data_IF_758506295875
#
_entry.id   IF_758506295875
#
_cell.length_a   1.000
_cell.length_b   1.000
_cell.length_c   1.000
_cell.angle_alpha   90.00
_cell.angle_beta   90.00
_cell.angle_gamma   90.00
#
_symmetry.space_group_name_H-M   'P 1'
#
loop_
_entity.id
_entity.type
_entity.pdbx_description
1 polymer ?
#
# COMPACT_ATOMS: atom_id res chain seq x y z
N UNK A 1 2.71 19.92 -15.28
CA UNK A 1 2.57 19.29 -14.92
C UNK A 1 3.55 18.01 -14.99
N UNK A 2 4.36 16.92 -13.91
CA UNK A 2 5.22 16.20 -13.98
C UNK A 2 4.23 15.15 -14.67
N UNK A 3 4.61 14.95 -16.33
CA UNK A 3 3.73 13.98 -17.08
C UNK A 3 4.21 12.55 -16.54
N UNK A 4 3.75 11.80 -15.68
CA UNK A 4 3.61 10.38 -15.32
C UNK A 4 3.75 9.28 -17.15
N UNK A 5 3.44 10.30 -17.97
CA UNK A 5 3.11 9.49 -19.35
C UNK A 5 4.39 8.89 -19.94
N UNK A 6 3.87 7.61 -20.38
CA UNK A 6 4.76 6.41 -20.93
C UNK A 6 5.48 5.90 -19.59
N UNK A 7 5.51 4.34 -19.73
CA UNK A 7 6.21 3.51 -18.28
C UNK A 7 6.00 3.18 -17.06
N UNK A 8 5.16 4.18 -16.74
CA UNK A 8 4.73 4.19 -14.76
C UNK A 8 3.46 4.38 -14.68
N UNK A 9 2.39 3.62 -14.79
CA UNK A 9 1.03 3.27 -14.67
C UNK A 9 0.38 4.14 -13.52
N UNK A 10 1.45 3.88 -12.24
CA UNK A 10 0.92 4.37 -11.12
C UNK A 10 1.54 5.89 -10.66
N UNK A 11 1.94 6.41 -11.60
CA UNK A 11 3.02 7.50 -11.02
C UNK A 11 4.54 7.48 -10.11
N UNK A 12 4.88 5.80 -9.67
CA UNK A 12 5.87 5.76 -9.20
C UNK A 12 7.45 6.54 -9.22
N UNK A 13 7.20 6.44 -10.72
CA UNK A 13 8.31 7.12 -11.00
C UNK A 13 7.63 8.19 -12.02
N UNK A 14 8.63 9.55 -11.95
CA UNK A 14 7.92 10.49 -12.95
C UNK A 14 9.44 11.21 -13.34
N UNK A 15 9.32 12.31 -14.11
CA UNK A 15 9.99 12.98 -15.16
C UNK A 15 9.80 14.36 -15.11
N UNK A 16 10.50 14.94 -13.29
CA UNK A 16 9.76 16.72 -13.48
C UNK A 16 10.43 17.54 -14.40
N UNK A 17 12.04 17.23 -14.73
CA UNK A 17 12.84 17.98 -15.45
C UNK A 17 12.47 17.87 -17.07
N UNK A 18 11.88 16.56 -17.49
CA UNK A 18 11.59 16.55 -18.97
C UNK A 18 11.75 15.50 -19.41
N UNK A 19 11.08 15.01 -20.75
CA UNK A 19 11.25 13.49 -20.89
C UNK A 19 10.31 12.98 -20.00
N UNK A 20 9.98 11.18 -20.86
CA UNK A 20 9.34 10.70 -20.64
C UNK A 20 9.49 9.23 -20.07
N UNK A 21 9.09 8.78 -19.07
CA UNK A 21 9.87 7.76 -18.16
C UNK A 21 9.69 6.27 -18.88
N UNK A 22 10.99 5.53 -19.27
CA UNK A 22 11.17 4.32 -20.06
C UNK A 22 11.90 3.45 -18.85
N UNK A 23 11.76 1.97 -19.60
CA UNK A 23 11.57 0.96 -19.00
C UNK A 23 12.17 -0.09 -20.19
N UNK A 24 13.63 -0.26 -20.60
CA UNK A 24 13.25 -1.61 -21.90
C UNK A 24 13.92 -2.78 -21.34
N UNK A 25 12.91 -3.48 -22.33
CA UNK A 25 13.40 -5.38 -22.11
C UNK A 25 14.35 -5.94 -22.36
N UNK A 26 14.93 -4.98 -23.41
CA UNK A 26 16.01 -5.73 -24.08
C UNK A 26 17.59 -4.65 -23.20
N UNK A 27 19.00 -5.10 -23.76
CA UNK A 27 20.21 -5.14 -23.51
C UNK A 27 19.59 -2.98 -24.30
N UNK A 28 20.09 -2.02 -24.14
CA UNK A 28 21.52 -2.07 -22.46
C UNK A 28 20.52 -2.44 -21.61
N UNK A 29 19.10 -2.69 -21.38
CA UNK A 29 18.06 -2.84 -20.13
C UNK A 29 17.83 -1.39 -19.48
N UNK A 30 17.48 -0.23 -20.75
CA UNK A 30 17.66 1.35 -19.84
C UNK A 30 16.51 1.46 -19.11
N UNK A 31 16.77 2.14 -18.01
CA UNK A 31 16.15 2.78 -17.27
C UNK A 31 15.82 4.10 -17.13
N UNK A 32 14.70 4.73 -16.82
CA UNK A 32 14.98 6.22 -16.36
C UNK A 32 14.27 7.14 -17.14
N UNK A 33 14.61 8.95 -17.34
CA UNK A 33 13.51 9.61 -18.10
C UNK A 33 14.29 9.96 -19.29
N UNK A 34 14.04 9.80 -20.59
CA UNK A 34 14.47 10.41 -21.81
C UNK A 34 13.33 10.83 -22.61
N UNK A 35 14.02 12.01 -23.21
CA UNK A 35 13.06 12.52 -24.65
C UNK A 35 12.70 12.15 -25.71
N UNK A 36 13.26 10.71 -26.16
CA UNK A 36 13.63 9.94 -27.07
C UNK A 36 13.41 8.61 -26.67
N UNK A 37 12.39 7.64 -26.98
CA UNK A 37 12.04 6.28 -27.16
C UNK A 37 13.32 5.56 -26.87
N UNK A 38 14.06 4.79 -25.70
CA UNK A 38 15.43 4.31 -25.92
C UNK A 38 15.46 3.18 -26.20
N UNK A 39 14.08 2.19 -26.10
CA UNK A 39 13.63 0.99 -26.36
C UNK A 39 13.90 0.57 -27.86
N UNK A 40 13.52 1.22 -29.00
CA UNK A 40 13.71 1.57 -30.02
C UNK A 40 14.82 0.92 -31.00
N UNK A 41 16.41 1.46 -30.27
CA UNK A 41 17.31 1.36 -30.63
C UNK A 41 18.25 0.17 -29.97
N UNK A 42 18.88 -0.44 -30.06
CA UNK A 42 19.29 -2.29 -29.58
C UNK A 42 20.67 -1.63 -29.94
N UNK A 43 21.63 -1.13 -30.46
CA UNK A 43 22.71 -1.18 -31.38
C UNK A 43 23.55 0.04 -30.80
N UNK A 44 23.40 0.99 -30.08
CA UNK A 44 24.06 2.11 -29.11
C UNK A 44 23.60 2.90 -28.56
N UNK A 45 24.02 3.47 -27.34
CA UNK A 45 23.38 4.45 -26.24
C UNK A 45 21.92 3.86 -25.85
N UNK A 46 21.87 3.99 -24.81
CA UNK A 46 20.26 3.72 -24.37
C UNK A 46 19.31 4.90 -24.51
N UNK A 47 19.90 6.10 -23.97
CA UNK A 47 19.22 7.42 -23.91
C UNK A 47 20.68 8.51 -24.42
N UNK A 48 20.65 8.83 -25.49
CA UNK A 48 21.66 10.11 -25.71
C UNK A 48 22.04 11.29 -24.06
N UNK A 49 22.95 11.43 -24.27
CA UNK A 49 22.79 12.03 -22.70
C UNK A 49 21.92 13.54 -22.90
N UNK A 50 22.36 14.08 -23.84
CA UNK A 50 21.48 15.50 -23.90
C UNK A 50 19.71 15.01 -23.98
N UNK A 51 19.24 14.01 -24.30
CA UNK A 51 17.94 13.73 -24.21
C UNK A 51 17.80 13.06 -22.50
N UNK A 52 18.75 13.26 -21.74
CA UNK A 52 18.65 12.42 -20.58
C UNK A 52 18.15 13.21 -19.61
N UNK A 53 17.21 12.88 -18.88
CA UNK A 53 16.78 13.45 -17.60
C UNK A 53 16.58 12.87 -15.88
N UNK A 54 17.06 13.53 -14.92
CA UNK A 54 17.02 12.76 -13.34
C UNK A 54 15.49 12.19 -13.42
N UNK A 55 15.66 11.32 -12.92
CA UNK A 55 13.88 10.68 -12.44
C UNK A 55 13.82 10.84 -11.05
N UNK A 56 12.62 11.01 -10.64
CA UNK A 56 12.10 11.14 -9.39
C UNK A 56 11.46 9.46 -8.56
N UNK A 57 11.13 9.26 -7.88
CA UNK A 57 10.56 7.96 -7.17
C UNK A 57 9.72 8.47 -6.22
N UNK A 58 8.56 7.67 -5.56
CA UNK A 58 7.60 7.76 -4.53
C UNK A 58 8.14 7.47 -3.07
N UNK A 59 9.14 7.89 -1.99
CA UNK A 59 9.69 7.77 -1.10
C UNK A 59 9.45 6.01 -0.81
N UNK A 60 7.99 5.87 -0.57
CA UNK A 60 7.46 4.58 0.21
C UNK A 60 8.22 3.23 -0.87
N UNK A 61 8.90 3.49 -2.18
CA UNK A 61 9.28 2.52 -2.65
C UNK A 61 10.93 2.81 -2.35
N UNK A 62 11.27 3.21 -1.56
CA UNK A 62 13.22 3.15 -1.40
C UNK A 62 13.69 2.04 -0.53
N UNK A 63 13.00 1.10 0.02
CA UNK A 63 13.40 -0.30 0.56
C UNK A 63 12.65 -1.29 -0.61
N UNK A 64 12.08 -1.03 -1.26
CA UNK A 64 11.95 -2.19 -2.37
C UNK A 64 13.39 -1.10 -3.23
N UNK A 65 13.66 -0.73 -3.72
CA UNK A 65 14.55 -0.44 -4.65
C UNK A 65 15.93 -0.57 -4.76
N UNK A 66 16.26 -1.97 -5.23
CA UNK A 66 17.62 -2.31 -4.84
C UNK A 66 18.72 -1.69 -5.63
N UNK A 67 20.49 -1.88 -5.42
CA UNK A 67 20.74 -1.82 -6.55
C UNK A 67 20.85 -1.98 -7.85
N UNK A 68 21.18 -0.72 -9.03
CA UNK A 68 21.33 -1.44 -10.60
C UNK A 68 22.20 -0.91 -10.82
N UNK A 69 22.46 -0.93 -12.49
CA UNK A 69 23.60 -1.04 -13.06
C UNK A 69 23.23 0.87 -13.66
N UNK A 70 24.43 1.34 -14.22
CA UNK A 70 24.46 2.07 -15.09
C UNK A 70 25.24 1.37 -16.32
N UNK A 71 24.98 2.37 -17.51
CA UNK A 71 25.09 1.94 -18.59
C UNK A 71 26.50 2.56 -19.10
N UNK A 72 27.29 1.97 -19.55
CA UNK A 72 28.66 2.21 -19.93
C UNK A 72 29.58 2.79 -18.55
N UNK A 73 28.94 2.80 -17.72
CA UNK A 73 29.67 3.21 -16.17
C UNK A 73 29.20 2.54 -15.02
N UNK A 74 30.58 2.66 -14.05
CA UNK A 74 30.38 1.67 -12.88
C UNK A 74 29.07 1.76 -12.20
N UNK A 75 29.10 0.71 -11.47
CA UNK A 75 27.60 0.44 -10.78
C UNK A 75 27.63 1.35 -9.16
N UNK A 76 28.62 1.83 -8.77
CA UNK A 76 28.65 2.50 -8.25
C UNK A 76 28.70 4.11 -8.46
N UNK A 77 27.94 4.50 -9.22
CA UNK A 77 27.46 5.77 -10.00
C UNK A 77 25.53 5.81 -9.76
N UNK A 78 25.44 4.48 -9.38
CA UNK A 78 23.46 4.49 -9.42
C UNK A 78 23.51 4.44 -7.96
N UNK A 79 22.41 5.14 -8.21
CA UNK A 79 21.80 6.03 -6.10
C UNK A 79 20.20 5.79 -6.57
N UNK A 80 19.69 5.83 -5.19
CA UNK A 80 18.53 6.05 -4.77
C UNK A 80 18.52 7.16 -3.24
N UNK A 81 18.13 7.77 -3.31
CA UNK A 81 17.57 9.01 -2.46
C UNK A 81 16.69 9.47 -2.21
N UNK A 82 15.84 9.38 -0.91
CA UNK A 82 15.05 9.42 -0.49
C UNK A 82 15.00 10.80 0.46
N UNK A 83 15.85 11.26 0.91
CA UNK A 83 15.46 12.39 1.47
C UNK A 83 15.91 13.89 1.33
N UNK A 84 16.10 13.77 -0.13
CA UNK A 84 16.24 15.18 -1.14
C UNK A 84 14.97 15.77 -1.13
N UNK A 85 15.14 16.97 -1.44
CA UNK A 85 13.61 17.81 -1.54
C UNK A 85 12.91 17.04 -2.96
N UNK A 86 13.54 16.07 -4.16
CA UNK A 86 13.35 15.33 -5.08
C UNK A 86 13.80 14.09 -4.87
N UNK A 87 13.04 13.04 -4.21
CA UNK A 87 14.03 11.77 -4.18
C UNK A 87 14.52 11.22 -5.54
N UNK A 88 15.82 10.79 -5.86
CA UNK A 88 16.44 10.49 -7.22
C UNK A 88 16.31 9.33 -6.83
N UNK A 89 16.55 8.69 -7.94
CA UNK A 89 17.11 7.27 -8.72
C UNK A 89 16.90 7.46 -9.92
N UNK A 90 18.41 6.46 -10.19
CA UNK A 90 19.30 6.66 -11.40
C UNK A 90 20.86 6.68 -10.82
N UNK A 91 21.68 6.82 -12.07
CA UNK A 91 22.87 6.66 -12.23
C UNK A 91 23.42 8.41 -12.00
N UNK A 92 24.73 8.87 -11.56
CA UNK A 92 24.95 10.61 -11.44
C UNK A 92 26.63 10.45 -11.15
N UNK A 93 27.33 11.21 -11.26
CA UNK A 93 28.53 11.76 -11.75
C UNK A 93 28.92 12.27 -10.04
N UNK A 94 28.05 12.52 -9.71
CA UNK A 94 28.00 12.90 -8.04
C UNK A 94 27.19 12.29 -7.20
N UNK A 95 27.69 12.17 -6.32
CA UNK A 95 26.35 11.30 -5.13
C UNK A 95 25.00 12.27 -5.12
N UNK A 96 24.17 12.05 -5.34
CA UNK A 96 22.76 13.30 -5.71
C UNK A 96 22.05 13.22 -4.15
N UNK A 97 22.63 12.00 -2.99
CA UNK A 97 21.69 12.02 -1.90
C UNK A 97 22.88 13.12 -1.16
N UNK A 98 23.47 13.36 -1.27
CA UNK A 98 24.34 14.30 -0.32
C UNK A 98 24.22 16.12 -0.75
N UNK A 99 23.52 16.12 -1.96
CA UNK A 99 22.59 17.29 -2.75
C UNK A 99 21.27 17.57 -2.61
N UNK A 100 20.81 18.33 -1.93
CA UNK A 100 19.24 18.10 -1.50
C UNK A 100 18.48 18.59 -2.44
N UNK A 101 18.92 18.99 -3.87
CA UNK A 101 18.57 19.05 -4.88
C UNK A 101 18.32 17.79 -6.03
N UNK A 102 18.57 16.79 -5.46
CA UNK A 102 19.00 15.59 -6.38
C UNK A 102 19.99 15.76 -7.46
N UNK A 103 20.09 14.92 -8.63
CA UNK A 103 21.48 14.61 -9.45
C UNK A 103 21.44 16.46 -10.45
N UNK A 104 22.22 16.96 -10.73
CA UNK A 104 22.42 18.34 -11.41
C UNK A 104 22.34 17.37 -13.03
N UNK A 105 21.79 18.34 -13.87
CA UNK A 105 21.11 18.06 -15.54
C UNK A 105 22.81 17.66 -16.10
N UNK A 106 23.95 17.97 -16.12
CA UNK A 106 24.90 17.41 -16.39
C UNK A 106 25.37 16.34 -16.00
N UNK A 107 25.42 15.97 -14.81
CA UNK A 107 26.17 14.64 -14.15
C UNK A 107 24.69 13.60 -14.25
N UNK A 108 23.86 13.52 -14.86
CA UNK A 108 22.98 12.49 -14.81
C UNK A 108 23.66 11.38 -15.99
N UNK A 109 23.94 10.26 -15.45
CA UNK A 109 24.33 9.23 -16.69
C UNK A 109 22.93 8.32 -16.98
N UNK A 110 23.29 7.64 -17.54
CA UNK A 110 22.34 6.43 -18.91
C UNK A 110 22.09 5.60 -17.60
N UNK A 111 21.16 5.23 -17.14
CA UNK A 111 20.80 4.14 -15.92
C UNK A 111 20.35 2.50 -16.75
N UNK A 112 20.72 1.76 -15.84
CA UNK A 112 20.18 0.25 -16.07
C UNK A 112 19.89 -0.73 -15.23
N UNK A 113 18.34 -0.92 -15.51
CA UNK A 113 18.47 -2.23 -14.26
C UNK A 113 18.84 -3.44 -14.06
N UNK A 114 18.91 -4.80 -13.47
CA UNK A 114 19.76 -5.36 -13.59
C UNK A 114 18.75 -6.86 -13.90
N UNK A 115 19.19 -6.95 -15.13
CA UNK A 115 18.85 -8.34 -15.86
C UNK A 115 18.90 -9.93 -15.14
N UNK A 116 19.62 -9.75 -13.53
CA UNK A 116 19.47 -10.91 -13.26
C UNK A 116 18.43 -10.96 -11.93
N UNK A 117 17.84 -9.54 -11.56
CA UNK A 117 16.60 -9.29 -11.10
C UNK A 117 14.84 -9.31 -11.74
N UNK A 118 14.68 -9.55 -12.52
CA UNK A 118 13.33 -9.76 -13.36
C UNK A 118 12.57 -9.39 -12.13
N UNK A 119 12.03 -9.11 -11.23
CA UNK A 119 11.38 -8.26 -10.07
C UNK A 119 11.34 -7.03 -10.63
N UNK A 120 12.60 -6.54 -10.78
CA UNK A 120 12.80 -4.99 -10.85
C UNK A 120 12.39 -4.80 -11.35
N UNK A 121 12.36 -4.86 -12.82
CA UNK A 121 11.83 -5.07 -14.36
C UNK A 121 10.19 -4.46 -13.99
N UNK A 122 9.76 -5.39 -13.52
CA UNK A 122 8.25 -5.22 -13.70
C UNK A 122 7.70 -4.20 -12.12
N UNK A 123 8.48 -3.74 -11.13
CA UNK A 123 8.76 -2.91 -10.34
C UNK A 123 9.00 -1.74 -11.15
N UNK A 124 10.05 -1.03 -12.15
CA UNK A 124 9.92 -0.11 -13.05
C UNK A 124 9.04 0.12 -13.86
N UNK A 125 8.51 -0.81 -14.62
CA UNK A 125 7.15 -0.88 -15.40
C UNK A 125 6.02 -0.55 -14.77
N UNK A 126 6.21 -0.43 -12.84
CA UNK A 126 4.98 0.37 -12.22
C UNK A 126 3.82 -0.69 -12.40
N UNK A 127 4.26 -1.72 -12.74
CA UNK A 127 2.85 -2.83 -12.63
C UNK A 127 2.27 -3.06 -11.54
N UNK A 128 1.59 -2.34 -10.63
CA UNK A 128 0.81 -2.32 -9.94
C UNK A 128 1.13 -3.55 -9.01
N UNK A 129 2.00 -3.14 -7.73
CA UNK A 129 1.95 -3.85 -6.23
C UNK A 129 0.94 -2.39 -5.42
N UNK A 130 -0.18 -3.12 -5.02
CA UNK A 130 -1.02 -2.01 -4.32
C UNK A 130 0.01 -1.71 -3.33
N UNK A 131 0.62 -0.85 -3.32
CA UNK A 131 1.09 -0.13 -2.51
C UNK A 131 0.42 0.54 -1.60
N UNK A 132 0.47 -0.13 -0.37
CA UNK A 132 -0.63 0.60 0.66
C UNK A 132 -0.08 1.57 0.94
N UNK A 133 -0.67 2.93 0.84
CA UNK A 133 -0.70 4.21 1.46
C UNK A 133 -0.39 3.46 3.18
N UNK A 134 0.36 4.45 4.09
CA UNK A 134 0.41 4.09 5.46
C UNK A 134 -0.62 3.99 5.99
N UNK A 135 -1.93 3.34 6.08
CA UNK A 135 -3.13 3.16 6.99
C UNK A 135 -2.20 2.14 8.04
N UNK A 136 -2.34 2.59 9.22
CA UNK A 136 -2.18 2.30 10.63
C UNK A 136 -2.60 0.64 10.62
N UNK A 137 -1.72 -0.40 11.72
CA UNK A 137 -1.61 -1.80 12.03
C UNK A 137 -3.06 -2.23 12.14
N UNK A 138 -3.48 -3.13 11.05
CA UNK A 138 -4.07 -4.03 11.94
C UNK A 138 -3.98 -5.19 10.74
N UNK A 139 -3.20 -6.41 11.60
CA UNK A 139 -2.80 -7.76 10.79
C UNK A 139 -4.70 -7.98 10.28
N UNK A 140 -3.96 -8.66 8.89
CA UNK A 140 -4.85 -10.08 8.48
C UNK A 140 -4.05 -10.46 7.09
N UNK A 141 -3.80 -11.45 6.50
CA UNK A 141 -3.48 -11.99 5.34
C UNK A 141 -4.54 -13.09 5.17
N UNK A 142 -5.65 -12.64 4.19
CA UNK A 142 -5.97 -12.75 2.79
C UNK A 142 -5.69 -12.20 1.27
N UNK A 143 -5.72 -12.45 0.62
CA UNK A 143 -5.91 -13.89 -0.10
C UNK A 143 -6.12 -13.75 -1.18
N UNK A 144 -4.78 -14.42 -2.11
CA UNK A 144 -3.94 -14.72 -3.81
C UNK A 144 -5.20 -15.71 -4.11
N UNK A 145 -6.53 -15.42 -4.75
CA UNK A 145 -7.52 -16.20 -5.06
C UNK A 145 -7.06 -16.34 -6.45
N UNK A 146 -6.47 -17.08 -7.46
CA UNK A 146 -6.70 -17.50 -8.92
C UNK A 146 -7.95 -17.23 -9.33
N UNK A 147 -7.76 -16.71 -10.44
CA UNK A 147 -9.09 -16.35 -11.58
C UNK A 147 -10.25 -17.92 -11.71
N UNK A 148 -10.10 -18.97 -11.61
CA UNK A 148 -10.70 -19.88 -11.18
C UNK A 148 -12.50 -19.64 -10.47
N UNK A 149 -11.88 -18.39 -9.22
CA UNK A 149 -12.93 -18.75 -8.32
C UNK A 149 -14.04 -18.02 -8.73
N UNK A 150 -14.12 -17.02 -9.74
CA UNK A 150 -15.31 -15.89 -9.87
C UNK A 150 -16.02 -16.47 -11.10
N UNK A 151 -16.28 -17.31 -11.61
CA UNK A 151 -17.31 -18.06 -12.44
C UNK A 151 -18.40 -18.66 -11.77
N UNK A 152 -18.45 -18.62 -10.23
CA UNK A 152 -19.55 -20.19 -9.40
C UNK A 152 -20.68 -19.05 -8.85
N UNK A 153 -21.21 -18.15 -8.53
CA UNK A 153 -21.91 -17.00 -7.63
C UNK A 153 -23.06 -16.68 -8.40
N UNK A 154 -23.43 -16.72 -9.67
CA UNK A 154 -24.24 -16.11 -10.33
C UNK A 154 -25.70 -16.63 -10.40
N UNK A 155 -25.95 -17.99 -10.06
CA UNK A 155 -26.94 -18.26 -10.12
C UNK A 155 -27.59 -19.10 -8.84
N UNK A 156 -27.14 -18.69 -7.39
CA UNK A 156 -27.26 -19.20 -6.25
C UNK A 156 -27.61 -18.33 -5.55
N UNK A 157 -27.63 -16.74 -5.82
CA UNK A 157 -28.22 -15.80 -4.91
C UNK A 157 -30.02 -16.06 -3.88
N UNK A 158 -30.62 -17.09 -4.59
CA UNK A 158 -32.16 -16.38 -4.43
C UNK A 158 -32.55 -17.54 -3.60
N UNK A 159 -31.93 -18.49 -3.00
CA UNK A 159 -32.69 -19.52 -2.11
C UNK A 159 -31.57 -19.13 -0.92
N UNK A 160 -31.00 -18.49 -0.98
CA UNK A 160 -29.93 -17.94 0.63
C UNK A 160 -30.60 -17.08 1.23
N UNK A 161 -31.01 -15.97 0.30
CA UNK A 161 -31.81 -14.61 0.97
C UNK A 161 -33.45 -15.42 1.52
N UNK A 162 -34.06 -15.79 0.88
CA UNK A 162 -35.32 -16.78 1.34
C UNK A 162 -34.82 -17.71 2.41
N UNK A 163 -33.78 -18.12 2.67
CA UNK A 163 -34.07 -19.18 3.78
C UNK A 163 -33.43 -18.51 5.08
N UNK A 164 -32.83 -17.10 4.52
CA UNK A 164 -32.55 -16.34 5.72
C UNK A 164 -33.85 -15.16 6.25
N UNK A 165 -34.32 -15.05 5.19
CA UNK A 165 -35.64 -13.89 5.59
C UNK A 165 -36.74 -15.34 6.39
N UNK A 166 -36.62 -16.54 6.18
CA UNK A 166 -37.53 -17.65 6.80
C UNK A 166 -37.07 -17.87 7.69
N UNK A 167 -35.79 -17.96 8.11
CA UNK A 167 -35.06 -18.00 9.49
C UNK A 167 -35.17 -16.67 10.68
N UNK A 168 -35.22 -15.51 9.93
CA UNK A 168 -35.40 -14.59 11.02
C UNK A 168 -37.09 -14.21 10.72
N UNK A 169 -38.46 -15.07 10.06
CA UNK A 169 -39.55 -14.99 10.53
C UNK A 169 -39.94 -15.67 11.12
N UNK A 170 -39.33 -16.59 11.49
CA UNK A 170 -39.41 -17.61 12.62
C UNK A 170 -39.26 -17.50 13.64
N UNK A 171 -37.78 -16.55 14.03
CA UNK A 171 -36.89 -16.37 15.03
C UNK A 171 -37.85 -15.29 16.28
N UNK A 172 -38.43 -14.23 14.79
CA UNK A 172 -38.91 -13.28 15.39
C UNK A 172 -40.66 -13.47 15.63
N UNK A 173 -41.71 -14.73 15.40
CA UNK A 173 -42.89 -15.24 15.64
C UNK A 173 -42.33 -16.08 16.97
N UNK A 174 -41.23 -16.74 16.88
CA UNK A 174 -40.88 -17.33 18.09
C UNK A 174 -40.80 -16.97 19.23
N UNK A 175 -40.35 -15.80 18.99
CA UNK A 175 -40.16 -15.00 20.69
C UNK A 175 -41.46 -14.20 20.65
N UNK A 176 -42.26 -13.70 19.75
CA UNK A 176 -43.49 -13.24 19.74
C UNK A 176 -44.84 -14.59 20.79
N UNK A 177 -44.03 -15.16 20.18
CA UNK A 177 -44.84 -16.65 20.73
C UNK A 177 -44.53 -16.83 22.76
N UNK A 178 -43.22 -16.39 22.77
CA UNK A 178 -42.93 -16.65 24.21
C UNK A 178 -43.41 -15.39 24.61
N UNK A 179 -43.47 -14.56 24.46
CA UNK A 179 -44.06 -13.18 25.08
C UNK A 179 -45.67 -13.53 25.34
N UNK A 180 -46.31 -14.58 25.03
CA UNK A 180 -47.90 -14.51 25.04
C UNK A 180 -47.58 -16.08 26.40
N UNK A 181 -46.86 -15.99 27.28
CA UNK A 181 -46.43 -17.65 27.98
C UNK A 181 -46.01 -17.60 28.79
N UNK A 182 -46.04 -16.45 29.80
CA UNK A 182 -45.10 -15.63 30.57
C UNK A 182 -45.69 -14.90 31.59
N UNK A 183 -46.52 -15.24 32.20
CA UNK A 183 -47.41 -14.18 33.60
C UNK A 183 -47.27 -15.14 34.58
N UNK A 184 -46.55 -15.15 35.57
CA UNK A 184 -46.14 -15.51 36.31
C UNK A 184 -45.13 -15.06 37.49
N UNK A 185 -45.39 -14.49 38.33
CA UNK A 185 -44.63 -14.41 39.32
C UNK A 185 -43.17 -12.62 39.28
N UNK A 186 -44.49 -11.78 39.68
CA UNK A 186 -43.93 -10.53 40.67
C UNK A 186 -43.98 -11.06 41.95
N UNK A 187 -43.33 -10.74 43.13
CA UNK A 187 -43.11 -9.55 43.71
C UNK A 187 -41.98 -9.54 44.38
N UNK A 188 -40.82 -8.89 44.99
CA UNK A 188 -39.79 -8.82 45.82
C UNK A 188 -40.51 -7.78 47.07
N UNK A 189 -41.09 -8.07 48.01
CA UNK A 189 -41.11 -6.97 49.15
C UNK A 189 -39.91 -6.87 49.50
N UNK A 190 -39.42 -5.53 49.88
CA UNK A 190 -38.47 -5.09 50.59
C UNK A 190 -38.78 -5.65 52.28
N UNK A 191 -38.13 -6.17 53.36
CA UNK A 191 -38.42 -6.49 54.85
C UNK A 191 -37.43 -6.64 55.47
N UNK A 192 -36.74 -6.06 55.90
CA UNK A 192 -35.36 -6.33 56.76
C UNK A 192 -36.19 -6.57 57.83
N UNK A 193 -35.92 -7.92 58.89
CA UNK A 193 -36.09 -8.16 59.83
C UNK A 193 -35.26 -9.56 60.58
N UNK A 194 -33.93 -8.81 60.65
CA UNK A 194 -33.12 -9.81 61.89
C UNK A 194 -32.84 -9.07 63.07
N UNK A 195 -33.42 -9.14 63.99
CA UNK A 195 -33.39 -8.36 65.59
C UNK A 195 -31.81 -9.02 66.16
N UNK A 196 -31.81 -7.95 66.88
CA UNK A 196 -30.80 -8.16 68.56
C UNK A 196 -29.72 -9.56 68.09
N UNK A 197 -28.39 -8.81 68.38
CA UNK A 197 -27.76 -8.44 70.07
C UNK A 197 -26.12 -8.24 69.59
N UNK A 198 -25.61 -7.10 70.12
CA UNK A 198 -25.00 -6.93 71.14
C UNK A 198 -24.26 -5.72 71.19
N UNK A 199 -24.47 -4.84 72.41
CA UNK A 199 -23.75 -4.49 73.30
C UNK A 199 -22.48 -3.55 72.83
N UNK A 200 -23.00 -1.98 73.53
CA UNK A 200 -22.32 -1.32 74.28
C UNK A 200 -21.26 -0.29 73.30
N UNK A 201 -21.79 0.69 73.29
CA UNK A 201 -21.51 1.67 74.05
C UNK A 201 -21.60 3.25 73.92
N UNK A 202 -21.80 4.57 75.14
CA UNK A 202 -22.62 5.64 74.91
C UNK A 202 -21.49 6.49 74.97
N UNK A 203 -21.31 7.71 74.75
CA UNK A 203 -20.85 8.83 74.65
C UNK A 203 -22.14 10.21 74.21
N UNK A 204 -22.74 11.27 74.48
CA UNK A 204 -23.25 12.26 74.60
C UNK A 204 -22.73 13.69 74.00
N UNK A 205 -23.39 14.58 73.29
CA UNK A 205 -22.93 15.98 73.40
C UNK A 205 -24.18 16.26 72.30
N UNK A 206 -25.55 17.07 73.28
CA UNK A 206 -25.70 18.27 73.63
C UNK A 206 -25.19 19.80 72.78
N UNK A 207 -26.36 20.42 72.07
CA UNK A 207 -26.75 21.44 72.48
C UNK A 207 -28.23 21.93 71.40
#
# INVERSE_FOLDING_TARGET
MPSCESGSPNCHFTCPFGGSWHVCRDPPYFVGCCSSDPCTNTTASACPLENLYAAVFEPVLFDKLGPSNCVDHSAENWFTCNYTFQPFIGCCETNPCVENTGCPFGNVLPAAWSPTRTSMYDMFMDASENITKPKTETETSVSGLSAGAIAGITIGGFAGLAILLLGVFLALRSRRRRQAGHTAGEEEKPFLGHYAEYVLRPVAMKQ
#
